data_IF_191751940003
#
_entry.id   IF_191751940003
#
_cell.length_a   1.000
_cell.length_b   1.000
_cell.length_c   1.000
_cell.angle_alpha   90.00
_cell.angle_beta   90.00
_cell.angle_gamma   90.00
#
_symmetry.space_group_name_H-M   'P 1'
#
loop_
_entity.id
_entity.type
_entity.pdbx_description
1 polymer ?
#
# COMPACT_ATOMS: atom_id res chain seq x y z
N UNK A 1 12.14 18.43 -18.56
CA UNK A 1 13.28 17.79 -17.95
C UNK A 1 13.34 16.23 -18.03
N UNK A 2 13.98 15.32 -18.66
CA UNK A 2 14.01 13.56 -18.80
C UNK A 2 14.11 13.76 -17.43
N UNK A 3 13.54 12.40 -16.62
CA UNK A 3 13.87 11.52 -16.10
C UNK A 3 15.23 10.55 -16.26
N UNK A 4 15.95 10.35 -15.24
CA UNK A 4 16.60 9.06 -15.57
C UNK A 4 16.19 7.82 -15.19
N UNK A 5 16.48 6.68 -15.63
CA UNK A 5 15.97 5.15 -15.57
C UNK A 5 15.37 4.45 -14.27
N UNK A 6 16.59 5.32 -13.58
CA UNK A 6 16.66 5.01 -11.87
C UNK A 6 15.10 6.18 -10.90
N UNK A 7 14.93 7.24 -11.83
CA UNK A 7 14.08 8.15 -11.31
C UNK A 7 12.66 7.27 -11.62
N UNK A 8 12.34 6.84 -12.89
CA UNK A 8 11.56 6.05 -13.13
C UNK A 8 11.14 4.83 -12.39
N UNK A 9 12.12 3.94 -11.94
CA UNK A 9 11.81 2.86 -11.52
C UNK A 9 11.31 3.50 -9.60
N UNK A 10 12.17 4.20 -9.18
CA UNK A 10 11.57 4.65 -8.22
C UNK A 10 10.39 4.59 -7.74
N UNK A 11 9.81 5.77 -8.90
CA UNK A 11 8.91 6.31 -9.16
C UNK A 11 7.59 4.91 -9.15
N UNK A 12 7.76 4.27 -10.20
CA UNK A 12 7.04 3.11 -10.19
C UNK A 12 6.72 2.05 -8.70
N UNK A 13 8.04 1.30 -8.14
CA UNK A 13 8.15 1.02 -6.91
C UNK A 13 7.49 1.68 -6.14
N UNK A 14 7.26 3.36 -6.05
CA UNK A 14 6.86 3.89 -4.96
C UNK A 14 5.29 3.43 -5.15
N UNK A 15 4.64 3.46 -6.05
CA UNK A 15 3.60 3.24 -7.16
C UNK A 15 2.77 1.96 -6.66
N UNK A 16 3.63 1.19 -6.63
CA UNK A 16 3.61 -0.29 -6.51
C UNK A 16 3.35 -0.73 -4.89
N UNK A 17 4.39 0.11 -4.07
CA UNK A 17 4.04 -0.15 -2.24
C UNK A 17 3.13 0.27 -1.90
N UNK A 18 2.29 1.67 -2.55
CA UNK A 18 1.11 2.24 -2.34
C UNK A 18 0.07 1.07 -2.75
N UNK A 19 0.22 0.54 -3.68
CA UNK A 19 -0.89 -0.37 -4.28
C UNK A 19 -0.81 -1.32 -3.62
N UNK A 20 -0.07 -2.32 -3.03
CA UNK A 20 0.09 -3.08 -2.12
C UNK A 20 -0.33 -2.78 -0.95
N UNK A 21 0.04 -1.78 0.03
CA UNK A 21 -0.80 -1.16 0.86
C UNK A 21 -2.62 -1.40 0.95
N UNK A 22 -2.80 -0.54 -0.17
CA UNK A 22 -4.16 -0.54 -0.71
C UNK A 22 -4.75 -1.87 -0.39
N UNK A 23 -4.46 -2.95 -1.25
CA UNK A 23 -4.37 -4.62 -1.53
C UNK A 23 -4.51 -5.07 0.12
N UNK A 24 -3.76 -4.60 0.80
CA UNK A 24 -3.85 -5.27 2.09
C UNK A 24 -5.34 -4.71 3.21
N UNK A 25 -5.36 -3.27 2.80
CA UNK A 25 -6.59 -2.45 3.59
C UNK A 25 -7.65 -3.39 3.13
N UNK A 26 -7.84 -3.33 2.09
CA UNK A 26 -8.91 -4.32 1.19
C UNK A 26 -9.00 -5.33 1.79
N UNK A 27 -7.86 -6.47 1.63
CA UNK A 27 -8.09 -7.74 2.31
C UNK A 27 -8.55 -7.98 3.83
N UNK A 28 -8.23 -6.90 4.45
CA UNK A 28 -8.37 -6.91 6.27
C UNK A 28 -10.35 -5.76 6.03
N UNK A 29 -10.33 -5.44 5.52
CA UNK A 29 -11.42 -4.89 5.18
C UNK A 29 -12.53 -5.91 5.07
N UNK A 30 -12.39 -6.91 4.05
CA UNK A 30 -13.45 -7.97 3.52
C UNK A 30 -13.28 -9.20 4.77
N UNK A 31 -12.52 -9.26 5.46
CA UNK A 31 -12.56 -10.04 6.21
C UNK A 31 -13.06 -9.65 7.72
N UNK A 32 -13.26 -7.96 7.81
CA UNK A 32 -13.45 -7.12 8.89
C UNK A 32 -15.21 -7.74 8.78
N UNK A 33 -15.24 -6.90 7.36
CA UNK A 33 -16.79 -7.19 6.85
C UNK A 33 -17.58 -8.47 7.18
N UNK A 34 -16.57 -9.68 6.88
CA UNK A 34 -17.61 -11.18 6.78
C UNK A 34 -17.69 -11.52 8.54
N UNK A 35 -16.99 -10.61 8.77
CA UNK A 35 -16.92 -11.56 10.29
C UNK A 35 -18.32 -10.79 11.29
N UNK A 36 -18.42 -11.53 12.23
CA UNK A 36 -20.10 -11.76 12.83
C UNK A 36 -19.30 -11.09 13.97
N UNK A 37 -18.82 -10.48 14.42
CA UNK A 37 -18.63 -9.61 15.37
C UNK A 37 -17.79 -7.96 15.15
N UNK A 38 -18.27 -8.25 13.69
CA UNK A 38 -17.87 -6.68 12.75
C UNK A 38 -17.91 -5.66 13.54
N UNK A 39 -16.07 -4.49 13.70
CA UNK A 39 -15.93 -3.43 13.90
C UNK A 39 -16.63 -2.47 13.51
N UNK A 40 -17.47 -1.27 13.34
CA UNK A 40 -17.57 -0.70 12.36
C UNK A 40 -16.71 0.49 13.15
N UNK A 41 -15.61 0.34 13.89
CA UNK A 41 -14.70 1.20 14.27
C UNK A 41 -13.82 1.24 13.19
N UNK A 42 -13.10 -0.10 13.17
CA UNK A 42 -12.13 -0.85 12.46
C UNK A 42 -12.53 -0.70 10.87
N UNK A 43 -13.98 -1.08 10.00
CA UNK A 43 -14.36 -0.67 9.29
C UNK A 43 -14.28 0.40 8.13
N UNK A 44 -14.25 1.83 9.50
CA UNK A 44 -14.54 2.80 9.17
C UNK A 44 -13.16 3.81 8.53
N UNK A 45 -12.13 3.71 10.06
CA UNK A 45 -10.74 3.20 9.64
C UNK A 45 -9.92 2.77 8.91
N UNK A 46 -10.44 1.78 8.01
CA UNK A 46 -9.49 0.76 7.13
C UNK A 46 -10.67 1.61 5.64
N UNK A 47 -11.37 1.65 5.63
CA UNK A 47 -12.17 2.84 4.61
C UNK A 47 -11.38 4.29 4.57
N UNK A 48 -11.32 4.83 5.57
CA UNK A 48 -10.65 6.05 5.56
C UNK A 48 -9.15 6.19 4.94
N UNK A 49 -8.48 4.72 5.51
CA UNK A 49 -6.82 4.63 4.58
C UNK A 49 -6.90 4.44 3.60
N UNK A 50 -7.97 3.43 2.92
CA UNK A 50 -8.12 3.38 1.54
C UNK A 50 -8.54 4.79 0.79
N UNK A 51 -9.08 5.65 1.22
CA UNK A 51 -9.28 6.91 0.40
C UNK A 51 -8.25 7.39 0.51
N UNK A 52 -7.32 7.56 1.66
CA UNK A 52 -5.70 8.33 2.06
C UNK A 52 -5.36 7.70 0.52
N UNK A 53 -5.10 6.51 0.64
CA UNK A 53 -3.98 5.74 -0.20
C UNK A 53 -4.07 5.69 -1.45
N UNK A 54 -5.23 5.67 -2.03
CA UNK A 54 -5.73 6.24 -3.17
C UNK A 54 -5.25 8.17 -3.54
N UNK A 55 -5.98 8.54 -2.98
CA UNK A 55 -4.99 10.30 -2.85
C UNK A 55 -3.79 10.00 -2.85
N UNK A 56 -3.26 9.39 -2.14
CA UNK A 56 -1.33 9.57 -2.32
C UNK A 56 -1.10 9.50 -3.58
N UNK A 57 -1.03 7.89 -3.99
CA UNK A 57 -0.75 7.56 -5.06
C UNK A 57 -1.16 7.88 -6.51
N UNK A 58 -2.69 8.69 -6.22
CA UNK A 58 -2.88 9.87 -7.63
C UNK A 58 -2.04 11.45 -7.75
N UNK A 59 -1.71 11.43 -6.56
CA UNK A 59 -1.51 13.07 -5.90
C UNK A 59 0.47 12.92 -6.20
N UNK A 60 1.25 11.21 -6.38
CA UNK A 60 2.31 10.96 -6.34
C UNK A 60 2.94 11.74 -7.32
N UNK A 61 4.21 12.63 -8.02
CA UNK A 61 4.62 12.57 -9.29
C UNK A 61 6.71 12.27 -9.27
N UNK A 62 6.73 12.34 -10.13
CA UNK A 62 8.25 11.70 -9.71
C UNK A 62 9.10 12.39 -9.58
N UNK A 63 8.61 14.15 -9.53
CA UNK A 63 9.53 15.56 -8.93
C UNK A 63 9.53 15.28 -7.63
N UNK A 64 9.02 13.83 -6.46
CA UNK A 64 8.54 14.37 -5.35
C UNK A 64 9.29 12.80 -4.51
N UNK A 65 10.48 13.58 -4.93
CA UNK A 65 12.21 12.22 -4.72
C UNK A 65 11.99 11.82 -3.56
N UNK A 66 11.50 12.83 -2.47
CA UNK A 66 12.03 12.59 -0.93
C UNK A 66 10.66 11.79 -0.49
N UNK A 67 9.67 11.77 -0.79
CA UNK A 67 8.48 11.21 -0.84
C UNK A 67 8.22 9.37 -1.01
N UNK A 68 9.14 9.29 -2.54
CA UNK A 68 9.16 8.65 -3.33
C UNK A 68 10.20 7.64 -2.27
N UNK A 69 10.96 8.71 -1.63
CA UNK A 69 12.28 7.27 -1.00
C UNK A 69 11.45 7.04 0.25
N UNK A 70 10.41 7.95 1.00
CA UNK A 70 9.72 7.60 1.91
C UNK A 70 9.02 5.86 2.09
N UNK A 71 7.89 6.48 0.55
CA UNK A 71 7.44 5.76 0.94
C UNK A 71 8.02 3.75 0.15
N UNK A 72 9.00 4.06 -0.39
CA UNK A 72 9.52 2.71 -0.42
C UNK A 72 9.98 1.88 0.39
N UNK A 73 10.28 2.98 1.40
CA UNK A 73 11.39 2.51 2.48
C UNK A 73 10.23 1.94 3.70
N UNK A 74 8.96 2.77 3.89
CA UNK A 74 8.15 3.01 5.14
C UNK A 74 7.19 2.24 4.96
N UNK A 75 6.44 2.13 3.67
CA UNK A 75 5.07 0.74 2.88
C UNK A 75 5.92 -0.11 2.85
N UNK A 76 7.00 -0.35 1.84
CA UNK A 76 7.79 -1.57 1.50
C UNK A 76 8.35 -2.43 3.01
N UNK A 77 8.69 -1.87 4.12
CA UNK A 77 8.65 -2.30 5.44
C UNK A 77 7.86 -2.97 5.92
N UNK A 78 6.68 -2.44 5.64
CA UNK A 78 4.68 -2.60 6.03
C UNK A 78 4.25 -3.84 5.71
N UNK A 79 4.90 -4.02 4.27
CA UNK A 79 4.46 -5.08 3.26
C UNK A 79 5.09 -6.16 3.09
N UNK A 80 6.35 -6.06 3.40
CA UNK A 80 7.04 -7.28 4.01
C UNK A 80 7.60 -8.00 4.86
N UNK A 81 6.78 -7.33 6.40
CA UNK A 81 6.36 -7.20 7.44
C UNK A 81 4.62 -8.22 7.55
N UNK A 82 4.05 -7.88 6.89
CA UNK A 82 2.35 -8.68 6.56
C UNK A 82 2.98 -10.02 5.82
N UNK A 83 3.46 -9.52 4.61
CA UNK A 83 4.21 -11.10 4.05
C UNK A 83 4.56 -11.68 4.40
N UNK A 84 5.56 -11.71 5.55
CA UNK A 84 6.09 -12.58 6.61
C UNK A 84 5.08 -13.89 7.54
N UNK A 85 4.18 -12.68 7.81
CA UNK A 85 3.19 -12.98 8.77
C UNK A 85 2.09 -14.25 8.04
N UNK A 86 2.00 -13.71 6.60
CA UNK A 86 0.62 -14.28 5.93
C UNK A 86 1.68 -15.35 4.83
N UNK A 87 2.28 -15.68 5.01
CA UNK A 87 3.17 -16.47 4.19
C UNK A 87 1.53 -18.17 3.25
N UNK A 88 1.36 -17.46 2.90
CA UNK A 88 0.53 -18.61 1.69
C UNK A 88 1.69 -19.55 1.04
N UNK A 89 2.21 -20.66 1.04
CA UNK A 89 2.77 -21.21 0.10
C UNK A 89 2.27 -21.18 -1.44
N UNK A 90 2.38 -20.82 -2.14
CA UNK A 90 2.52 -20.67 -3.35
C UNK A 90 2.25 -22.00 -4.23
N UNK A 91 1.17 -22.83 -3.99
CA UNK A 91 1.06 -24.01 -4.83
C UNK A 91 1.98 -23.60 -6.23
N UNK A 92 2.96 -24.69 -6.01
CA UNK A 92 3.93 -24.97 -7.43
C UNK A 92 3.48 -25.46 -8.42
#
# INVERSE_FOLDING_TARGET
MKWTQEEAIAFECARECITDMMAICSGQLAEEKASTTSNAVRVCSLETQLARLAQERAGLRGSHTDEIARIRASYGKVILDYRAGHKHPVAA
#
